data_IF_494588811103
#
_entry.id   IF_494588811103
#
_cell.length_a   1.000
_cell.length_b   1.000
_cell.length_c   1.000
_cell.angle_alpha   90.00
_cell.angle_beta   90.00
_cell.angle_gamma   90.00
#
_symmetry.space_group_name_H-M   'P 1'
#
loop_
_entity.id
_entity.type
_entity.pdbx_description
1 polymer ?
#
# COMPACT_ATOMS: atom_id res chain seq x y z
N UNK A 1 -7.76 17.12 0.86
CA UNK A 1 -6.52 16.97 0.54
C UNK A 1 -5.66 16.34 0.61
N UNK A 2 -5.20 14.92 0.08
CA UNK A 2 -5.27 15.38 -1.59
C UNK A 2 -3.81 15.85 -1.85
N UNK A 3 -3.11 14.90 -1.29
CA UNK A 3 -1.17 15.26 -1.47
C UNK A 3 -0.69 13.91 -2.43
N UNK A 4 -0.80 14.59 -3.59
CA UNK A 4 -0.14 14.25 -5.03
C UNK A 4 1.34 13.61 -4.68
N UNK A 5 1.84 12.72 -4.08
CA UNK A 5 2.90 11.47 -4.60
C UNK A 5 2.70 9.61 -4.44
N UNK A 6 1.46 9.32 -4.19
CA UNK A 6 0.88 8.09 -3.70
C UNK A 6 2.43 7.19 -4.20
N UNK A 7 2.98 6.77 -2.80
CA UNK A 7 4.03 5.57 -3.07
C UNK A 7 3.37 4.17 -3.25
N UNK A 8 1.77 4.42 -2.58
CA UNK A 8 1.21 3.04 -2.39
C UNK A 8 0.12 2.84 -3.69
N UNK A 9 0.21 2.06 -4.60
CA UNK A 9 -0.81 1.02 -5.74
C UNK A 9 -1.90 0.60 -4.86
N UNK A 10 -3.30 0.85 -5.44
CA UNK A 10 -4.37 -0.04 -5.35
C UNK A 10 -4.12 -1.17 -5.69
N UNK A 11 -4.27 -2.04 -5.21
CA UNK A 11 -4.42 -3.70 -5.76
C UNK A 11 -6.09 -4.04 -5.73
N UNK A 12 -6.40 -5.10 -6.28
CA UNK A 12 -7.64 -5.86 -6.63
C UNK A 12 -7.10 -6.97 -7.28
N UNK A 13 -8.22 -7.75 -7.46
CA UNK A 13 -8.20 -9.26 -8.27
C UNK A 13 -7.62 -9.10 -9.64
N UNK A 14 -7.90 -8.04 -10.28
CA UNK A 14 -7.43 -7.70 -11.59
C UNK A 14 -5.93 -7.28 -11.83
N UNK A 15 -5.30 -6.76 -11.02
CA UNK A 15 -4.27 -6.29 -11.24
C UNK A 15 -2.91 -7.01 -10.10
N UNK A 16 -3.30 -7.85 -9.11
CA UNK A 16 -2.63 -8.59 -7.68
C UNK A 16 -1.57 -9.45 -9.15
N UNK A 17 -1.80 -9.94 -10.10
CA UNK A 17 -0.85 -10.87 -10.29
C UNK A 17 0.06 -9.68 -10.80
N UNK A 18 -0.18 -9.18 -11.22
CA UNK A 18 1.02 -7.78 -12.48
C UNK A 18 2.15 -6.87 -11.18
N UNK A 19 1.25 -6.59 -10.25
CA UNK A 19 1.66 -5.86 -9.38
C UNK A 19 2.37 -6.41 -8.24
N UNK A 20 2.01 -7.55 -7.76
CA UNK A 20 2.67 -8.11 -6.67
C UNK A 20 3.12 -9.36 -6.65
N UNK A 21 2.68 -10.43 -7.64
CA UNK A 21 3.25 -11.53 -7.62
C UNK A 21 4.76 -11.88 -9.07
N UNK A 22 4.59 -10.78 -9.81
CA UNK A 22 5.49 -10.66 -10.66
C UNK A 22 6.31 -9.64 -10.43
N UNK A 23 6.13 -8.70 -9.10
CA UNK A 23 7.09 -7.52 -8.81
C UNK A 23 8.69 -8.33 -8.96
N UNK A 24 9.36 -7.49 -9.49
CA UNK A 24 11.10 -7.47 -9.04
C UNK A 24 11.51 -7.09 -7.84
N UNK A 25 10.88 -6.37 -6.93
CA UNK A 25 10.96 -6.32 -5.31
C UNK A 25 9.99 -6.61 -4.89
N UNK A 26 10.38 -6.70 -2.96
CA UNK A 26 9.76 -6.77 -2.18
C UNK A 26 8.59 -6.15 -1.69
N UNK A 27 7.64 -6.85 -1.88
CA UNK A 27 6.26 -6.18 -1.86
C UNK A 27 4.81 -5.80 -0.46
N UNK A 28 4.79 -5.30 0.28
CA UNK A 28 4.03 -4.97 1.65
C UNK A 28 2.73 -5.17 0.82
N UNK A 29 2.07 -5.63 1.56
CA UNK A 29 0.51 -5.65 1.01
C UNK A 29 -0.39 -4.55 1.88
N UNK A 30 -0.71 -3.91 2.28
CA UNK A 30 -1.89 -3.65 3.47
C UNK A 30 -3.51 -3.67 2.70
N UNK A 31 -4.08 -5.21 3.45
CA UNK A 31 -5.31 -5.24 3.95
C UNK A 31 -6.25 -4.75 4.13
N UNK A 32 -6.68 -3.52 3.99
CA UNK A 32 -7.41 -2.49 4.52
C UNK A 32 -9.19 -2.36 4.57
N UNK A 33 -9.78 -2.18 4.95
CA UNK A 33 -11.13 -1.41 4.73
C UNK A 33 -11.56 -0.19 5.43
N UNK A 34 -12.86 0.64 4.55
CA UNK A 34 -12.83 2.03 5.28
C UNK A 34 -13.49 1.92 6.49
N UNK A 35 -14.14 1.04 6.94
CA UNK A 35 -14.60 0.68 8.43
C UNK A 35 -13.55 0.62 9.55
N UNK A 36 -12.54 -0.17 8.68
CA UNK A 36 -12.07 -0.72 9.79
C UNK A 36 -10.97 0.36 10.59
N UNK A 37 -11.72 0.66 11.62
CA UNK A 37 -10.67 2.02 12.13
C UNK A 37 -9.28 1.47 13.09
N UNK A 38 -9.02 0.60 13.47
CA UNK A 38 -7.88 -0.12 13.53
C UNK A 38 -6.63 -0.08 11.96
N UNK A 39 -7.16 -0.62 11.38
CA UNK A 39 -6.55 -0.37 10.13
C UNK A 39 -6.14 1.27 9.55
N UNK A 40 -7.28 2.29 9.95
CA UNK A 40 -6.77 3.57 9.64
C UNK A 40 -6.16 4.42 10.47
N UNK A 41 -5.72 3.85 11.74
CA UNK A 41 -4.47 4.55 12.63
C UNK A 41 -3.41 3.54 12.36
N UNK A 42 -3.01 2.40 11.63
CA UNK A 42 -2.12 2.09 11.30
C UNK A 42 -1.46 2.37 10.06
N UNK A 43 -2.44 2.93 8.83
CA UNK A 43 -2.08 3.60 7.62
C UNK A 43 -0.86 4.75 8.09
N UNK A 44 -0.67 5.60 8.70
CA UNK A 44 0.16 6.23 8.91
C UNK A 44 1.60 6.16 9.31
N UNK A 45 1.34 4.98 9.89
CA UNK A 45 2.63 3.86 9.70
C UNK A 45 3.35 3.66 8.51
N UNK A 46 2.18 2.45 8.10
CA UNK A 46 2.54 1.80 6.54
C UNK A 46 3.03 3.41 5.47
N UNK A 47 2.26 4.04 5.45
CA UNK A 47 2.67 5.67 4.69
C UNK A 47 4.17 6.00 5.01
N UNK A 48 4.87 6.03 6.25
CA UNK A 48 6.09 6.48 6.39
C UNK A 48 7.32 5.08 6.07
N UNK A 49 6.90 3.65 6.67
CA UNK A 49 7.70 2.68 6.06
C UNK A 49 7.72 2.31 4.52
N UNK A 50 6.62 3.38 3.63
CA UNK A 50 6.82 3.45 2.07
C UNK A 50 7.93 4.17 1.67
N UNK A 51 7.80 5.63 2.90
CA UNK A 51 8.89 6.11 2.02
C UNK A 51 10.33 6.12 2.72
N UNK A 52 10.64 5.35 3.78
CA UNK A 52 11.88 4.99 4.06
C UNK A 52 11.78 3.69 3.69
N UNK A 53 11.80 2.84 2.12
CA UNK A 53 12.00 1.70 1.91
C UNK A 53 11.73 1.74 0.40
N UNK A 54 12.14 2.78 -0.30
CA UNK A 54 12.02 2.87 -1.52
C UNK A 54 12.55 1.73 -2.96
N UNK A 55 12.86 0.68 -2.54
CA UNK A 55 13.49 -0.35 -3.11
C UNK A 55 14.51 -0.26 -3.62
#
# INVERSE_FOLDING_TARGET
MGNNKSLEIEVNEKNFHQEVLESSIPVLVDFWASWCMPCRMLAPTIEKLAEENQG
#
